data_IF_667091315846
#
_entry.id   IF_667091315846
#
_cell.length_a   1.000
_cell.length_b   1.000
_cell.length_c   1.000
_cell.angle_alpha   90.00
_cell.angle_beta   90.00
_cell.angle_gamma   90.00
#
_symmetry.space_group_name_H-M   'P 1'
#
loop_
_entity.id
_entity.type
_entity.pdbx_description
1 polymer ?
#
# COMPACT_ATOMS: atom_id res chain seq x y z
N UNK A 1 -69.24 -15.66 -28.96
CA UNK A 1 -69.42 -14.38 -29.28
C UNK A 1 -68.42 -13.22 -28.86
N UNK A 2 -68.12 -12.65 -29.40
CA UNK A 2 -67.53 -11.33 -28.81
C UNK A 2 -66.40 -11.09 -27.98
N UNK A 3 -65.32 -10.04 -28.31
CA UNK A 3 -64.38 -9.11 -28.05
C UNK A 3 -64.07 -9.14 -26.45
N UNK A 4 -62.62 -8.55 -26.10
CA UNK A 4 -61.47 -7.95 -26.79
C UNK A 4 -60.87 -7.09 -25.80
N UNK A 5 -59.69 -6.84 -25.63
CA UNK A 5 -58.65 -5.71 -24.90
C UNK A 5 -57.86 -6.49 -24.33
N UNK A 6 -56.36 -6.58 -25.42
CA UNK A 6 -55.53 -5.68 -25.37
C UNK A 6 -54.71 -4.91 -24.39
N UNK A 7 -53.65 -5.41 -24.00
CA UNK A 7 -52.07 -4.27 -24.29
C UNK A 7 -50.71 -4.90 -24.45
N UNK A 8 -50.23 -4.22 -25.24
CA UNK A 8 -49.10 -4.51 -26.15
C UNK A 8 -47.79 -4.78 -25.67
N UNK A 9 -46.87 -5.60 -26.83
CA UNK A 9 -45.80 -5.90 -26.60
C UNK A 9 -45.08 -4.65 -27.15
N UNK A 10 -43.84 -4.61 -26.80
CA UNK A 10 -42.83 -3.85 -27.80
C UNK A 10 -41.50 -3.14 -27.55
N UNK A 11 -40.41 -3.77 -27.82
CA UNK A 11 -39.00 -3.03 -27.49
C UNK A 11 -38.38 -3.20 -28.35
N UNK A 12 -37.97 -2.11 -29.79
CA UNK A 12 -37.08 -2.76 -30.82
C UNK A 12 -36.13 -2.62 -31.10
N UNK A 13 -35.03 -3.49 -30.82
CA UNK A 13 -34.21 -3.17 -31.93
C UNK A 13 -33.05 -1.67 -31.84
N UNK A 14 -31.80 -2.63 -32.09
CA UNK A 14 -31.01 -1.84 -32.25
C UNK A 14 -30.23 -1.74 -33.88
N UNK A 15 -29.89 -0.53 -34.59
CA UNK A 15 -28.91 -0.36 -35.97
C UNK A 15 -28.26 0.81 -35.53
N UNK A 16 -27.09 1.00 -35.53
CA UNK A 16 -26.17 1.32 -36.69
C UNK A 16 -26.90 3.01 -37.07
N UNK A 17 -26.18 3.55 -37.94
CA UNK A 17 -24.71 4.00 -38.32
C UNK A 17 -24.35 4.94 -37.61
N UNK A 18 -23.15 5.90 -38.10
CA UNK A 18 -21.90 5.94 -38.90
C UNK A 18 -20.60 6.49 -38.93
N UNK A 19 -19.92 6.36 -39.58
CA UNK A 19 -18.73 7.11 -39.99
C UNK A 19 -18.05 8.30 -39.90
N UNK A 20 -17.49 9.13 -39.72
CA UNK A 20 -15.77 9.10 -40.45
C UNK A 20 -14.63 9.63 -39.82
N UNK A 21 -13.42 9.30 -39.50
CA UNK A 21 -12.30 9.37 -38.82
C UNK A 21 -11.20 9.74 -40.74
N UNK A 22 -10.77 11.10 -40.25
CA UNK A 22 -10.22 11.84 -40.97
C UNK A 22 -9.21 13.03 -40.48
N UNK A 23 -8.05 13.54 -40.25
CA UNK A 23 -7.79 14.13 -39.30
C UNK A 23 -6.08 14.59 -38.58
N UNK A 24 -5.12 14.04 -39.39
CA UNK A 24 -3.85 15.18 -39.28
C UNK A 24 -3.04 15.23 -38.33
N UNK A 25 -2.10 14.29 -38.17
CA UNK A 25 -0.78 15.11 -37.34
C UNK A 25 -0.45 16.76 -37.70
N UNK A 26 -0.07 17.27 -36.31
CA UNK A 26 0.61 18.15 -36.38
C UNK A 26 1.70 18.42 -34.89
N UNK A 27 2.62 17.87 -35.51
CA UNK A 27 3.64 18.32 -33.77
C UNK A 27 3.43 19.75 -33.78
N UNK A 28 3.39 20.59 -32.75
CA UNK A 28 3.78 22.01 -31.93
C UNK A 28 5.00 22.09 -31.40
N UNK A 29 5.80 22.49 -32.36
CA UNK A 29 7.15 23.17 -31.12
C UNK A 29 6.91 24.28 -30.55
N UNK A 30 7.64 24.34 -29.37
CA UNK A 30 7.40 25.51 -28.27
C UNK A 30 8.28 26.56 -28.56
N UNK A 31 7.80 27.84 -28.29
CA UNK A 31 8.66 28.94 -28.91
C UNK A 31 9.17 29.50 -27.51
N UNK A 32 10.04 30.12 -26.84
CA UNK A 32 10.62 30.05 -25.30
C UNK A 32 10.00 31.59 -24.77
N UNK A 33 9.44 31.68 -24.17
CA UNK A 33 9.21 33.17 -23.59
C UNK A 33 9.89 34.56 -23.33
N UNK A 34 9.33 35.58 -23.71
CA UNK A 34 10.94 36.56 -23.33
C UNK A 34 10.49 36.98 -21.20
N UNK A 35 11.04 37.65 -20.60
CA UNK A 35 11.05 38.14 -19.77
C UNK A 35 10.49 39.80 -19.41
N UNK A 36 9.23 39.74 -18.22
CA UNK A 36 9.44 41.12 -17.51
C UNK A 36 9.22 42.63 -17.75
N UNK A 37 7.94 43.00 -17.32
CA UNK A 37 7.04 44.08 -17.76
C UNK A 37 6.32 44.25 -16.01
N UNK A 38 6.38 44.95 -15.73
CA UNK A 38 5.77 45.79 -14.22
C UNK A 38 4.85 46.29 -13.89
N UNK A 39 3.74 45.68 -13.16
CA UNK A 39 2.70 47.01 -12.42
C UNK A 39 1.45 47.40 -13.57
N UNK A 40 0.15 47.03 -12.61
CA UNK A 40 -1.12 47.57 -12.55
C UNK A 40 -2.26 47.00 -12.08
N UNK A 41 -2.94 47.74 -10.99
CA UNK A 41 -4.09 47.33 -10.06
C UNK A 41 -5.81 47.18 -10.78
N UNK A 42 -6.20 45.90 -10.61
CA UNK A 42 -7.62 45.44 -10.96
C UNK A 42 -8.83 46.70 -11.19
N UNK A 43 -9.97 46.60 -12.10
CA UNK A 43 -11.00 45.95 -11.29
C UNK A 43 -11.66 44.89 -11.94
N UNK A 44 -12.58 44.30 -11.11
CA UNK A 44 -13.91 43.44 -10.69
C UNK A 44 -14.66 43.43 -12.05
N UNK A 45 -14.57 42.33 -13.14
CA UNK A 45 -16.14 41.48 -12.94
C UNK A 45 -15.36 40.75 -14.84
N UNK A 46 -15.84 38.99 -14.22
CA UNK A 46 -16.14 38.17 -15.36
C UNK A 46 -16.40 36.85 -14.59
N UNK A 47 -17.53 36.33 -14.86
CA UNK A 47 -17.43 35.03 -14.11
C UNK A 47 -17.56 33.71 -15.58
N UNK A 48 -16.87 32.73 -15.22
CA UNK A 48 -17.04 31.48 -16.05
C UNK A 48 -15.77 30.05 -15.87
N UNK A 49 -16.45 29.16 -15.73
CA UNK A 49 -15.69 28.08 -15.43
C UNK A 49 -14.43 27.49 -16.49
N UNK A 50 -13.28 26.80 -16.05
CA UNK A 50 -12.71 25.75 -16.43
C UNK A 50 -12.38 24.73 -15.36
N UNK A 51 -12.56 23.46 -15.26
CA UNK A 51 -12.42 22.61 -14.98
C UNK A 51 -10.56 21.92 -14.28
N UNK A 52 -9.97 21.77 -13.45
CA UNK A 52 -9.43 20.78 -13.26
C UNK A 52 -9.59 20.00 -11.69
N UNK A 53 -8.82 18.57 -12.25
CA UNK A 53 -8.81 17.41 -11.32
C UNK A 53 -9.50 17.09 -9.94
N UNK A 54 -10.07 15.98 -9.82
CA UNK A 54 -11.19 15.60 -8.59
C UNK A 54 -9.81 15.16 -7.65
N UNK A 55 -9.34 16.57 -6.77
CA UNK A 55 -8.24 15.81 -5.61
C UNK A 55 -9.34 15.53 -4.50
N UNK A 56 -9.40 14.33 -4.67
CA UNK A 56 -10.11 13.57 -3.18
C UNK A 56 -9.82 13.72 -1.58
N UNK A 57 -9.80 14.99 -1.69
CA UNK A 57 -9.38 15.49 -0.13
C UNK A 57 -10.83 14.87 0.88
N UNK A 58 -9.94 13.71 1.56
CA UNK A 58 -11.20 13.38 3.11
C UNK A 58 -10.78 14.65 4.22
N UNK A 59 -12.32 14.95 3.84
CA UNK A 59 -12.62 15.76 4.55
C UNK A 59 -12.63 14.84 6.49
N UNK A 60 -12.37 14.89 7.08
CA UNK A 60 -11.60 14.76 8.91
C UNK A 60 -13.04 15.12 9.30
N UNK A 61 -14.32 14.16 9.41
CA UNK A 61 -15.25 14.20 10.45
C UNK A 61 -15.38 13.35 11.55
N UNK A 62 -14.47 14.27 12.51
CA UNK A 62 -14.50 14.44 13.92
C UNK A 62 -15.45 13.73 14.80
N UNK A 63 -16.09 12.50 14.37
CA UNK A 63 -17.28 12.64 15.44
C UNK A 63 -16.71 11.57 16.27
N UNK A 64 -16.43 12.35 17.63
CA UNK A 64 -16.15 11.60 18.98
C UNK A 64 -17.11 10.44 19.53
N UNK A 65 -17.11 9.24 19.43
CA UNK A 65 -17.34 8.38 19.68
C UNK A 65 -16.34 7.42 20.99
N UNK A 66 -16.86 7.56 21.77
CA UNK A 66 -15.81 6.70 23.49
C UNK A 66 -15.83 5.60 22.88
N UNK A 67 -14.10 4.90 23.53
CA UNK A 67 -14.18 3.30 23.25
C UNK A 67 -14.98 2.46 23.73
N UNK A 68 -15.26 2.37 23.45
CA UNK A 68 -16.24 0.79 23.81
C UNK A 68 -14.79 -0.10 23.05
N UNK A 69 -14.48 -0.87 24.06
CA UNK A 69 -13.82 -2.16 24.27
C UNK A 69 -14.16 -2.99 23.10
N UNK A 70 -13.43 -2.89 22.13
CA UNK A 70 -12.90 -3.39 20.59
C UNK A 70 -12.08 -4.23 21.02
N UNK A 71 -12.14 -5.74 20.25
CA UNK A 71 -10.89 -6.89 20.57
C UNK A 71 -10.02 -6.25 19.64
N UNK A 72 -8.91 -6.25 19.83
CA UNK A 72 -7.64 -5.66 18.73
C UNK A 72 -7.93 -6.56 17.82
N UNK A 73 -8.11 -5.43 16.77
CA UNK A 73 -8.40 -5.61 15.13
C UNK A 73 -7.25 -6.42 14.66
N UNK A 74 -7.64 -7.59 13.88
CA UNK A 74 -5.79 -8.31 13.88
C UNK A 74 -6.19 -7.76 12.11
N UNK A 75 -4.85 -6.98 11.65
CA UNK A 75 -4.72 -5.54 10.48
C UNK A 75 -4.76 -6.93 9.11
N UNK A 76 -6.10 -6.99 8.51
CA UNK A 76 -5.56 -8.04 7.02
C UNK A 76 -4.92 -7.20 6.14
N UNK A 77 -3.48 -7.77 5.84
CA UNK A 77 -3.13 -7.26 4.35
C UNK A 77 -3.19 -8.07 3.43
N UNK A 78 -3.39 -7.02 1.82
CA UNK A 78 -3.67 -8.08 0.91
C UNK A 78 -2.71 -8.31 0.03
N UNK A 79 -2.65 -9.30 -0.42
CA UNK A 79 -1.13 -10.03 -1.42
C UNK A 79 -1.18 -8.76 -2.80
N UNK A 80 -0.20 -9.28 -3.43
CA UNK A 80 -0.45 -8.57 -5.08
C UNK A 80 -1.48 -9.15 -5.72
N UNK A 81 -2.19 -10.19 -5.52
CA UNK A 81 -2.95 -10.52 -6.79
C UNK A 81 -4.48 -10.23 -6.04
N UNK A 82 -4.25 -9.27 -4.69
CA UNK A 82 -5.61 -8.71 -4.16
C UNK A 82 -6.49 -9.72 -2.96
N UNK A 83 -6.13 -10.63 -3.09
CA UNK A 83 -6.57 -11.81 -1.93
C UNK A 83 -6.04 -11.16 -0.57
N UNK A 84 -6.63 -11.94 0.66
CA UNK A 84 -6.52 -11.41 2.16
C UNK A 84 -5.24 -12.31 2.02
N UNK A 85 -4.20 -11.77 2.88
CA UNK A 85 -2.93 -12.94 3.32
C UNK A 85 -3.41 -13.48 4.82
N UNK A 86 -3.52 -14.61 4.97
CA UNK A 86 -3.60 -15.54 6.05
C UNK A 86 -2.24 -15.81 6.60
N UNK A 87 -1.44 -14.39 7.29
CA UNK A 87 -0.49 -14.64 7.78
C UNK A 87 -0.41 -15.39 9.46
N UNK A 88 0.37 -16.18 9.37
CA UNK A 88 0.21 -16.79 10.77
C UNK A 88 1.60 -16.63 11.99
N UNK A 89 1.33 -16.31 13.42
CA UNK A 89 2.85 -16.76 14.26
C UNK A 89 3.45 -15.54 14.00
N UNK A 90 4.88 -15.60 13.90
CA UNK A 90 5.81 -14.39 13.91
C UNK A 90 5.59 -13.77 12.58
N UNK A 91 5.54 -14.43 11.08
CA UNK A 91 4.68 -13.37 10.20
C UNK A 91 3.70 -12.29 10.42
N UNK A 92 3.01 -12.56 11.61
CA UNK A 92 1.97 -11.27 12.12
C UNK A 92 2.62 -9.87 12.47
N UNK A 93 3.86 -9.81 12.30
CA UNK A 93 4.71 -8.56 13.05
C UNK A 93 5.26 -8.16 12.01
N UNK A 94 5.37 -9.05 11.35
CA UNK A 94 6.70 -8.36 10.07
C UNK A 94 5.72 -7.14 8.88
N UNK A 95 4.62 -6.99 8.48
CA UNK A 95 4.24 -6.33 7.57
C UNK A 95 4.09 -4.81 8.33
N UNK A 96 4.08 -4.30 9.71
CA UNK A 96 4.19 -3.45 10.20
C UNK A 96 5.68 -2.67 10.10
N UNK A 97 6.05 -3.23 10.56
CA UNK A 97 7.83 -2.67 9.76
C UNK A 97 8.13 -2.45 8.34
N UNK A 98 7.54 -3.21 7.26
CA UNK A 98 7.52 -2.57 6.12
C UNK A 98 7.10 -1.29 5.81
N UNK A 99 5.47 -1.05 6.77
CA UNK A 99 4.78 0.21 6.18
C UNK A 99 5.87 1.21 6.92
N UNK A 100 6.19 0.96 8.12
CA UNK A 100 7.13 2.30 9.05
C UNK A 100 8.24 2.71 8.30
N UNK A 101 9.28 1.66 7.91
CA UNK A 101 10.14 1.51 7.69
C UNK A 101 10.25 2.08 5.90
N UNK A 102 9.01 2.32 4.87
CA UNK A 102 8.89 2.99 3.68
C UNK A 102 9.42 1.28 2.73
N UNK A 103 8.53 0.45 2.92
CA UNK A 103 9.24 -1.12 2.32
C UNK A 103 9.28 -1.00 0.59
N UNK A 104 7.79 -0.11 0.37
CA UNK A 104 7.73 0.26 -1.40
C UNK A 104 9.51 1.09 -1.59
N UNK A 105 9.89 1.61 -1.00
CA UNK A 105 11.24 2.32 -1.68
C UNK A 105 12.63 1.77 -1.06
N UNK A 106 12.55 0.58 -0.60
CA UNK A 106 13.67 -0.51 -0.26
C UNK A 106 14.08 -1.02 -1.82
N UNK A 107 15.40 -0.97 -1.33
CA UNK A 107 16.70 -1.35 -2.68
C UNK A 107 16.13 -2.76 -3.03
N UNK A 108 15.55 -3.74 -2.20
CA UNK A 108 15.52 -5.12 -2.06
C UNK A 108 14.20 -5.51 -0.91
N UNK A 109 13.27 -5.28 -2.07
CA UNK A 109 11.57 -6.05 -1.23
C UNK A 109 10.87 -7.33 -1.87
N UNK A 110 12.13 -8.01 -2.67
CA UNK A 110 11.48 -8.76 -3.73
C UNK A 110 10.53 -10.39 -2.69
N UNK A 111 9.35 -10.52 -2.91
CA UNK A 111 8.74 -11.28 -2.43
C UNK A 111 7.57 -10.94 -1.84
N UNK A 112 7.48 -9.78 -1.06
CA UNK A 112 6.69 -9.27 0.18
C UNK A 112 5.29 -8.98 -0.77
N UNK A 113 4.50 -9.44 0.61
CA UNK A 113 2.92 -9.51 -0.12
C UNK A 113 2.63 -10.30 -0.90
N UNK A 114 3.94 -11.47 -1.87
CA UNK A 114 3.17 -12.04 -2.98
C UNK A 114 2.50 -13.59 -2.21
N UNK A 115 3.12 -14.06 -0.98
CA UNK A 115 2.43 -15.05 -0.68
C UNK A 115 2.08 -15.23 0.83
N UNK A 116 1.22 -16.02 1.82
CA UNK A 116 1.14 -16.04 2.89
C UNK A 116 2.45 -16.52 3.72
N UNK A 117 3.20 -17.21 2.99
CA UNK A 117 4.45 -17.37 3.61
C UNK A 117 5.57 -16.35 4.15
N UNK A 118 6.07 -15.86 5.46
CA UNK A 118 6.97 -14.21 5.14
C UNK A 118 8.12 -14.85 5.21
N UNK A 119 8.45 -16.37 5.26
CA UNK A 119 9.59 -16.66 5.34
C UNK A 119 10.18 -16.67 3.77
N UNK A 120 9.59 -16.54 2.27
CA UNK A 120 10.01 -15.93 1.34
C UNK A 120 10.39 -14.93 1.17
N UNK A 121 9.54 -14.09 1.68
CA UNK A 121 10.60 -12.59 1.57
C UNK A 121 11.54 -12.21 1.73
N UNK A 122 11.90 -11.18 1.29
CA UNK A 122 13.27 -10.74 0.82
C UNK A 122 13.66 -10.04 2.32
N UNK A 123 14.82 -10.72 3.13
CA UNK A 123 16.02 -10.08 4.25
C UNK A 123 14.97 -11.00 5.43
N UNK A 124 14.10 -11.97 4.68
CA UNK A 124 13.96 -12.92 6.52
C UNK A 124 14.47 -13.95 6.27
N UNK A 125 15.06 -14.79 7.45
CA UNK A 125 15.60 -16.09 7.43
C UNK A 125 14.53 -16.90 8.85
N UNK A 126 14.24 -17.89 8.48
CA UNK A 126 13.38 -18.58 9.15
C UNK A 126 14.22 -20.03 9.86
N UNK A 127 13.69 -20.64 10.76
CA UNK A 127 14.23 -21.99 10.96
C UNK A 127 14.30 -23.06 9.82
N UNK A 128 15.55 -23.49 9.30
CA UNK A 128 15.53 -24.21 8.75
C UNK A 128 14.54 -25.61 8.84
N UNK A 129 14.28 -25.96 10.29
CA UNK A 129 13.90 -27.57 10.55
C UNK A 129 12.39 -27.72 10.10
N UNK A 130 12.39 -29.02 9.45
CA UNK A 130 11.19 -29.17 8.90
C UNK A 130 9.87 -29.92 9.89
N UNK A 131 8.95 -29.86 10.32
CA UNK A 131 8.33 -31.06 11.14
C UNK A 131 8.48 -32.29 10.86
N UNK A 132 8.65 -33.41 11.56
CA UNK A 132 9.24 -34.93 11.17
C UNK A 132 7.61 -35.37 10.76
N UNK A 133 6.27 -34.97 11.18
CA UNK A 133 5.41 -35.63 10.94
C UNK A 133 4.34 -35.20 9.63
N UNK A 134 4.58 -33.52 9.16
CA UNK A 134 3.95 -32.99 8.45
C UNK A 134 4.87 -32.31 6.95
N UNK A 135 6.04 -32.44 7.07
CA UNK A 135 6.92 -31.79 6.33
C UNK A 135 6.84 -30.50 6.18
N UNK A 136 6.10 -29.84 6.90
CA UNK A 136 6.23 -28.78 6.86
C UNK A 136 7.28 -27.64 7.63
N UNK A 137 7.65 -26.62 6.50
CA UNK A 137 8.44 -25.85 7.29
C UNK A 137 8.32 -25.08 8.41
N UNK A 138 9.25 -24.92 9.40
CA UNK A 138 9.09 -24.31 10.74
C UNK A 138 9.12 -22.61 10.26
N UNK A 139 7.72 -21.87 10.54
CA UNK A 139 7.79 -20.77 10.13
C UNK A 139 7.95 -19.60 10.94
N UNK A 140 9.13 -19.68 12.10
CA UNK A 140 9.62 -19.09 13.30
C UNK A 140 10.28 -18.14 12.52
N UNK A 141 10.89 -16.89 12.63
CA UNK A 141 11.44 -16.09 12.07
C UNK A 141 12.79 -15.98 13.59
N UNK A 142 14.00 -16.30 12.87
CA UNK A 142 15.17 -16.61 13.24
C UNK A 142 16.20 -15.61 12.84
N UNK A 143 16.30 -15.07 12.05
CA UNK A 143 17.03 -13.34 11.05
C UNK A 143 15.82 -12.95 10.57
N UNK A 144 16.75 -11.43 10.22
CA UNK A 144 15.93 -10.27 9.69
C UNK A 144 17.57 -9.48 9.31
N UNK A 145 17.73 -9.76 8.01
CA UNK A 145 18.60 -8.82 7.06
C UNK A 145 18.14 -7.67 6.75
N UNK A 146 17.86 -6.60 6.67
CA UNK A 146 17.67 -5.45 6.30
C UNK A 146 18.84 -4.28 5.96
N UNK A 147 20.07 -4.96 5.93
CA UNK A 147 21.14 -4.32 6.19
C UNK A 147 21.01 -3.16 4.66
N UNK A 148 21.82 -2.25 4.28
CA UNK A 148 21.67 -1.74 3.04
C UNK A 148 20.85 -1.28 2.02
N UNK A 149 19.69 -1.44 2.67
CA UNK A 149 18.65 -2.05 1.88
C UNK A 149 17.80 -0.57 1.54
N UNK A 150 18.12 0.87 2.46
CA UNK A 150 17.55 1.92 2.23
C UNK A 150 16.43 2.56 2.80
N UNK A 151 16.20 1.81 3.70
CA UNK A 151 15.33 1.83 5.21
C UNK A 151 15.22 3.56 5.49
N UNK A 152 13.98 3.45 5.59
CA UNK A 152 13.40 5.41 6.04
C UNK A 152 12.82 5.46 7.28
N UNK A 153 12.80 6.11 8.03
CA UNK A 153 11.64 5.99 9.37
C UNK A 153 12.20 5.69 10.36
N UNK A 154 11.16 5.12 11.48
CA UNK A 154 12.14 4.26 12.83
C UNK A 154 11.33 2.28 12.64
N UNK A 155 12.56 1.73 13.66
CA UNK A 155 12.28 0.68 13.75
C UNK A 155 10.64 0.68 14.67
N UNK A 156 9.73 -0.14 14.35
CA UNK A 156 8.46 -0.27 15.35
C UNK A 156 8.63 -1.01 16.04
N UNK A 157 8.02 -0.71 17.49
CA UNK A 157 8.22 -1.42 18.49
C UNK A 157 7.62 -2.97 18.94
N UNK A 158 7.06 -3.49 17.66
CA UNK A 158 6.43 -4.81 17.71
C UNK A 158 7.04 -5.67 16.96
N UNK A 159 8.25 -5.76 16.65
CA UNK A 159 9.27 -6.22 16.22
C UNK A 159 9.81 -7.27 17.44
N UNK A 160 9.54 -6.46 18.41
CA UNK A 160 10.10 -6.95 19.87
C UNK A 160 9.83 -8.58 20.31
N UNK A 161 8.31 -8.47 19.17
CA UNK A 161 7.74 -9.65 19.50
C UNK A 161 8.13 -11.11 18.81
N UNK A 162 9.04 -10.98 18.51
CA UNK A 162 9.80 -11.82 17.87
C UNK A 162 10.62 -12.89 18.55
N UNK A 163 10.05 -14.27 19.64
CA UNK A 163 11.02 -14.10 20.62
C UNK A 163 12.64 -15.11 20.30
N UNK A 164 12.16 -16.02 18.75
CA UNK A 164 13.36 -16.93 18.49
C UNK A 164 14.21 -16.19 17.47
N UNK A 165 14.00 -14.70 17.39
CA UNK A 165 15.05 -13.69 16.87
C UNK A 165 16.62 -13.82 17.20
N UNK A 166 17.77 -14.37 16.26
CA UNK A 166 18.95 -14.22 16.87
C UNK A 166 19.79 -13.43 16.05
N UNK A 167 19.71 -12.89 15.09
CA UNK A 167 19.90 -11.86 14.25
C UNK A 167 18.86 -10.30 13.83
N UNK A 168 19.13 -9.30 14.01
CA UNK A 168 18.86 -8.07 13.33
C UNK A 168 19.77 -7.36 12.84
N UNK A 169 19.93 -7.38 11.04
CA UNK A 169 20.59 -6.44 10.88
C UNK A 169 20.09 -5.26 10.02
N UNK A 170 20.08 -3.94 10.62
CA UNK A 170 19.94 -2.67 9.93
C UNK A 170 21.09 -1.83 9.68
N UNK A 171 22.12 -2.11 9.43
CA UNK A 171 23.39 -1.56 9.57
C UNK A 171 23.02 -0.78 8.09
N UNK A 172 24.10 0.39 7.69
CA UNK A 172 24.49 0.74 6.53
C UNK A 172 22.99 1.58 5.76
N UNK A 173 21.97 2.12 6.67
CA UNK A 173 20.42 2.44 6.30
C UNK A 173 20.70 3.91 6.67
N UNK A 174 20.90 5.21 5.70
CA UNK A 174 21.06 6.13 6.54
C UNK A 174 19.58 7.14 6.30
N UNK A 175 18.33 6.35 6.37
CA UNK A 175 17.19 7.19 6.41
C UNK A 175 16.49 6.44 7.71
N UNK A 176 17.41 5.65 7.94
CA UNK A 176 17.41 5.17 9.58
C UNK A 176 17.06 5.78 10.93
N UNK A 177 16.10 6.60 11.70
CA UNK A 177 16.11 7.55 12.36
C UNK A 177 15.51 7.02 13.70
N UNK A 178 15.35 8.01 14.70
CA UNK A 178 14.43 8.05 16.00
C UNK A 178 15.15 6.85 16.87
N UNK A 179 14.05 6.27 17.80
CA UNK A 179 14.84 5.53 18.92
C UNK A 179 14.98 4.15 19.15
N UNK A 180 15.84 3.83 19.22
CA UNK A 180 15.49 1.66 19.67
C UNK A 180 14.81 1.70 20.36
N UNK A 181 13.60 0.84 19.54
CA UNK A 181 12.33 0.54 20.57
C UNK A 181 13.60 -0.42 22.01
N UNK A 182 13.14 0.34 23.24
CA UNK A 182 13.04 -0.52 24.58
C UNK A 182 12.87 -1.95 24.45
N UNK A 183 11.79 -2.60 24.21
CA UNK A 183 11.48 -3.70 24.37
C UNK A 183 12.39 -4.42 23.57
N UNK A 184 13.49 -4.25 22.41
CA UNK A 184 14.20 -5.44 21.83
C UNK A 184 14.92 -5.77 22.82
N UNK A 185 15.52 -5.32 23.62
CA UNK A 185 16.41 -5.33 24.53
C UNK A 185 16.27 -6.19 26.16
N UNK A 186 14.76 -6.50 25.93
CA UNK A 186 13.81 -7.00 27.14
C UNK A 186 13.47 -8.38 26.65
N UNK A 187 12.77 -8.40 25.46
CA UNK A 187 11.92 -9.11 24.83
C UNK A 187 12.61 -10.39 23.72
N UNK A 188 13.43 -9.88 23.78
CA UNK A 188 14.72 -10.92 22.61
C UNK A 188 15.67 -11.57 23.27
N UNK A 189 15.38 -12.66 24.06
CA UNK A 189 16.71 -13.40 24.86
C UNK A 189 17.67 -14.14 24.29
N UNK A 190 17.51 -14.45 22.91
CA UNK A 190 18.51 -14.83 21.79
C UNK A 190 19.23 -14.15 21.12
N UNK A 191 18.76 -12.80 20.90
CA UNK A 191 19.61 -11.74 19.81
C UNK A 191 20.64 -11.92 20.47
N UNK A 192 22.19 -11.54 19.03
CA UNK A 192 23.14 -11.42 19.32
C UNK A 192 23.78 -10.27 18.56
#
# INVERSE_FOLDING_TARGET
MTQRTQWLLGACICMQFATLASGIIRSTTFPPAPPGQTGVRVPRSAMAAAGAAAAAAATAAAAAATPATAAPQKIIYTSTTGKPLQLRGDCEYIPPLYMAANGPEWKTATGWFATDNCCDWSGISCNPREDPLTGEKDRRITGLDFSRNLLVGTVPPHIAFLPFLEELKLHRNYGLSGTIPIHLGVNMPVLK
#
